data_IF_301467468072
#
_entry.id   IF_301467468072
#
_cell.length_a   1.000
_cell.length_b   1.000
_cell.length_c   1.000
_cell.angle_alpha   90.00
_cell.angle_beta   90.00
_cell.angle_gamma   90.00
#
_symmetry.space_group_name_H-M   'P 1'
#
loop_
_entity.id
_entity.type
_entity.pdbx_description
1 polymer ?
#
# COMPACT_ATOMS: atom_id res chain seq x y z
N UNK A 1 -11.78 -12.14 -2.39
CA UNK A 1 -10.93 -13.65 -1.27
C UNK A 1 -9.97 -13.02 -0.75
N UNK A 2 -9.29 -12.28 0.16
CA UNK A 2 -8.33 -11.91 0.66
C UNK A 2 -7.32 -13.15 0.63
N UNK A 3 -5.98 -13.18 0.32
CA UNK A 3 -4.59 -13.87 0.62
C UNK A 3 -4.10 -13.06 1.56
N UNK A 4 -3.72 -14.02 2.56
CA UNK A 4 -2.68 -14.20 3.29
C UNK A 4 -1.82 -15.20 3.53
N UNK A 5 -0.58 -14.78 3.19
CA UNK A 5 0.74 -15.62 2.62
C UNK A 5 1.58 -15.73 3.73
N UNK A 6 1.95 -16.79 4.42
CA UNK A 6 3.05 -16.46 5.64
C UNK A 6 4.69 -17.20 4.97
N UNK A 7 5.30 -16.43 5.21
CA UNK A 7 6.57 -17.21 5.06
C UNK A 7 7.63 -17.08 5.80
N UNK A 8 8.29 -18.10 6.25
CA UNK A 8 9.56 -18.41 7.59
C UNK A 8 10.62 -18.13 6.54
N UNK A 9 11.14 -17.17 7.36
CA UNK A 9 12.50 -16.88 6.72
C UNK A 9 14.01 -17.65 7.74
N UNK A 10 14.90 -18.11 6.64
CA UNK A 10 15.67 -19.33 7.15
C UNK A 10 16.56 -19.04 7.80
N UNK A 11 16.88 -17.73 8.04
CA UNK A 11 18.02 -17.26 8.99
C UNK A 11 17.97 -16.61 10.10
N UNK A 12 16.67 -16.86 10.85
CA UNK A 12 16.38 -16.84 12.02
C UNK A 12 14.73 -17.47 12.23
N UNK A 13 14.66 -18.96 12.99
CA UNK A 13 13.16 -19.08 13.23
C UNK A 13 12.15 -18.49 13.58
N UNK A 14 12.46 -17.64 14.39
CA UNK A 14 11.64 -16.53 14.89
C UNK A 14 11.01 -15.56 14.40
N UNK A 15 12.37 -15.15 13.32
CA UNK A 15 11.36 -14.06 12.18
C UNK A 15 10.35 -14.74 11.36
N UNK A 16 8.98 -13.67 10.93
CA UNK A 16 8.18 -14.46 10.10
C UNK A 16 7.84 -13.07 9.55
N UNK A 17 7.35 -13.25 8.39
CA UNK A 17 6.65 -12.51 7.31
C UNK A 17 5.50 -12.86 6.75
N UNK A 18 4.31 -11.68 7.45
CA UNK A 18 3.10 -11.90 6.69
C UNK A 18 2.69 -11.25 5.33
N UNK A 19 2.42 -11.58 4.52
CA UNK A 19 1.89 -10.89 2.79
C UNK A 19 0.31 -10.69 3.26
N UNK A 20 0.00 -9.82 3.12
CA UNK A 20 -1.54 -9.47 3.52
C UNK A 20 -1.97 -8.30 2.12
N UNK A 21 -2.74 -8.79 1.32
CA UNK A 21 -3.48 -7.77 -0.03
C UNK A 21 -4.56 -6.96 1.08
N UNK A 22 -4.08 -5.79 1.40
CA UNK A 22 -4.81 -5.05 2.39
C UNK A 22 -6.04 -4.39 1.34
N UNK A 23 -7.70 -4.40 2.00
CA UNK A 23 -8.59 -4.06 1.24
C UNK A 23 -8.39 -2.22 1.32
N UNK A 24 -9.53 -1.93 0.33
CA UNK A 24 -10.29 -0.43 0.04
C UNK A 24 -10.25 0.15 1.28
N UNK A 25 -10.54 0.66 2.11
CA UNK A 25 -11.26 1.32 3.58
C UNK A 25 -10.57 0.48 5.01
N UNK A 26 -9.75 0.35 4.93
CA UNK A 26 -8.88 -0.87 6.29
C UNK A 26 -7.64 -0.11 6.38
N UNK A 27 -7.70 0.07 8.06
CA UNK A 27 -6.57 0.96 8.04
C UNK A 27 -5.38 0.13 8.43
N UNK A 28 -4.19 0.60 8.16
CA UNK A 28 -3.04 -0.35 8.08
C UNK A 28 -2.36 -0.11 9.98
N UNK A 29 -3.24 -0.58 10.72
CA UNK A 29 -2.87 -1.15 11.84
C UNK A 29 -4.51 -1.98 12.55
N UNK A 30 -4.13 -1.74 13.83
CA UNK A 30 -4.97 -3.52 14.61
C UNK A 30 -5.86 -2.13 15.48
N UNK A 31 -5.54 -0.75 15.66
CA UNK A 31 -6.40 -0.48 16.08
C UNK A 31 -6.94 1.08 15.81
N UNK A 32 -8.20 1.22 15.83
CA UNK A 32 -8.41 3.32 15.31
C UNK A 32 -8.85 3.91 17.17
N UNK A 33 -7.76 4.17 17.85
CA UNK A 33 -8.20 4.95 18.61
C UNK A 33 -8.89 6.64 18.75
N UNK A 34 -8.62 6.65 17.59
CA UNK A 34 -8.96 8.72 17.23
C UNK A 34 -10.63 8.39 16.92
N UNK A 35 -11.11 6.83 16.54
CA UNK A 35 -12.89 7.42 16.52
C UNK A 35 -13.12 6.09 17.54
N UNK A 36 -13.29 5.93 18.87
CA UNK A 36 -14.00 5.30 19.50
C UNK A 36 -15.26 4.88 19.90
N UNK A 37 -16.07 6.00 19.40
CA UNK A 37 -17.71 5.44 19.23
C UNK A 37 -17.92 4.97 17.93
N UNK A 38 -17.11 5.25 16.70
CA UNK A 38 -17.59 4.80 15.23
C UNK A 38 -15.87 4.43 14.85
N UNK A 39 -15.63 3.41 15.34
CA UNK A 39 -14.10 2.65 14.38
C UNK A 39 -14.49 2.88 13.17
N UNK A 40 -13.22 2.82 12.22
CA UNK A 40 -12.98 2.28 10.57
C UNK A 40 -12.55 1.02 10.64
N UNK A 41 -12.78 0.35 9.99
CA UNK A 41 -12.23 -1.17 9.77
C UNK A 41 -10.57 -1.20 9.93
N UNK A 42 -10.07 -2.07 10.13
CA UNK A 42 -8.52 -1.86 10.84
C UNK A 42 -8.08 -3.50 10.67
N UNK A 43 -6.66 -3.79 10.77
CA UNK A 43 -6.20 -4.93 10.03
C UNK A 43 -6.68 -6.18 11.10
N UNK A 44 -7.11 -5.81 12.51
CA UNK A 44 -7.85 -6.86 13.53
C UNK A 44 -9.29 -7.51 12.52
N UNK A 45 -9.92 -6.92 11.73
CA UNK A 45 -11.58 -7.22 11.08
C UNK A 45 -11.09 -8.72 9.82
N UNK A 46 -9.77 -8.43 9.64
CA UNK A 46 -9.01 -9.45 8.91
C UNK A 46 -8.14 -10.68 9.22
N UNK A 47 -7.20 -10.17 10.20
CA UNK A 47 -5.95 -10.80 10.33
C UNK A 47 -6.17 -11.10 12.44
N UNK A 48 -5.55 -12.41 12.58
CA UNK A 48 -5.44 -12.06 13.64
C UNK A 48 -3.83 -12.90 14.15
N UNK A 49 -2.89 -11.61 14.14
CA UNK A 49 -1.84 -11.76 13.88
C UNK A 49 -1.15 -11.25 15.47
N UNK A 50 -0.94 -11.63 16.50
CA UNK A 50 -0.17 -11.07 17.75
C UNK A 50 1.22 -10.97 17.52
N UNK A 51 1.58 -9.73 17.91
CA UNK A 51 2.71 -9.87 17.96
C UNK A 51 3.52 -9.18 16.50
N UNK A 52 2.58 -9.01 15.15
CA UNK A 52 3.20 -8.92 14.20
C UNK A 52 3.15 -7.17 13.53
N UNK A 53 3.62 -6.33 13.28
CA UNK A 53 3.64 -5.45 13.04
C UNK A 53 4.09 -4.90 11.35
N UNK A 54 2.85 -4.23 11.21
CA UNK A 54 3.29 -3.48 9.39
C UNK A 54 4.83 -2.86 9.07
N UNK A 55 5.01 -3.54 8.18
CA UNK A 55 6.75 -2.82 7.79
C UNK A 55 5.90 -2.03 6.56
N UNK A 56 5.33 -0.80 7.03
CA UNK A 56 5.23 0.49 6.34
C UNK A 56 3.72 0.72 6.07
N UNK A 57 2.80 1.37 6.22
CA UNK A 57 1.46 1.94 5.85
C UNK A 57 1.08 2.25 4.53
N UNK A 58 0.02 1.51 4.16
CA UNK A 58 -0.53 2.06 3.16
C UNK A 58 -1.94 3.16 3.95
N UNK A 59 -2.22 4.03 2.90
CA UNK A 59 -3.63 4.50 3.44
C UNK A 59 -5.15 4.55 3.52
N UNK A 60 -5.96 4.87 3.91
CA UNK A 60 -7.14 4.14 4.25
C UNK A 60 -8.18 3.99 2.83
N UNK A 61 -7.37 4.70 1.85
CA UNK A 61 -8.25 5.03 0.44
C UNK A 61 -7.36 4.13 -0.34
N UNK A 62 -5.93 3.33 0.02
CA UNK A 62 -5.36 2.91 -0.75
C UNK A 62 -5.29 0.63 -0.33
N UNK A 63 -5.34 0.16 -1.30
CA UNK A 63 -5.57 -1.25 -1.34
C UNK A 63 -4.09 -1.97 -1.93
N UNK A 64 -3.83 -3.08 -1.64
CA UNK A 64 -2.83 -3.47 -2.03
C UNK A 64 -1.66 -4.52 -0.79
N UNK A 65 -0.43 -4.90 -1.51
CA UNK A 65 0.90 -5.34 -0.24
C UNK A 65 1.16 -4.24 0.96
N UNK A 66 0.28 -5.38 1.65
CA UNK A 66 0.89 -4.97 3.06
C UNK A 66 2.09 -6.06 3.80
N UNK A 67 2.98 -5.64 4.22
CA UNK A 67 4.01 -6.71 4.46
C UNK A 67 3.48 -6.21 6.23
N UNK A 68 3.67 -7.43 6.89
CA UNK A 68 3.84 -7.60 8.60
C UNK A 68 4.79 -8.28 8.46
N UNK A 69 5.71 -8.12 9.98
CA UNK A 69 6.11 -8.86 10.78
C UNK A 69 6.62 -8.76 11.83
N UNK A 70 6.52 -10.06 12.65
CA UNK A 70 7.18 -10.24 14.37
C UNK A 70 8.53 -9.59 14.76
N UNK A 71 9.47 -9.33 13.58
CA UNK A 71 10.87 -8.54 13.81
C UNK A 71 10.96 -7.67 13.58
N UNK A 72 11.44 -6.46 14.88
CA UNK A 72 11.36 -5.16 14.92
C UNK A 72 12.39 -4.59 13.78
N UNK A 73 13.56 -5.54 13.79
CA UNK A 73 14.57 -4.64 12.57
C UNK A 73 14.53 -4.46 11.61
N UNK A 74 13.50 -6.12 10.58
CA UNK A 74 13.43 -6.22 9.29
C UNK A 74 12.22 -5.51 9.59
N UNK A 75 11.25 -4.86 10.33
CA UNK A 75 9.99 -3.63 9.94
C UNK A 75 10.89 -2.35 10.06
N UNK A 76 12.26 -2.28 10.56
CA UNK A 76 12.64 -0.56 10.53
C UNK A 76 13.08 -0.67 8.85
N UNK A 77 14.02 -1.68 8.68
CA UNK A 77 14.48 -1.95 7.11
C UNK A 77 13.40 -1.62 6.09
N UNK A 78 13.03 -2.87 6.06
CA UNK A 78 11.47 -2.60 5.13
C UNK A 78 10.81 -0.55 5.21
N UNK A 79 10.69 -0.31 6.33
CA UNK A 79 10.01 0.95 6.34
C UNK A 79 10.92 2.14 5.93
N UNK A 80 11.93 2.32 6.06
CA UNK A 80 13.03 3.72 6.66
C UNK A 80 13.21 3.91 4.90
N UNK A 81 12.54 5.20 4.97
CA UNK A 81 12.93 5.57 3.43
C UNK A 81 14.10 5.59 2.75
N UNK A 82 15.42 5.68 3.82
CA UNK A 82 16.63 5.81 3.55
C UNK A 82 17.62 4.09 2.79
N UNK A 83 16.57 3.60 3.21
CA UNK A 83 16.79 1.75 2.15
C UNK A 83 16.23 1.93 0.98
N UNK A 84 15.65 2.65 0.34
CA UNK A 84 15.16 2.88 -1.22
C UNK A 84 15.10 1.95 -1.61
N UNK A 85 13.76 0.99 -1.02
CA UNK A 85 13.26 -0.14 -1.47
C UNK A 85 12.22 0.06 -2.54
N UNK A 86 11.89 0.05 -4.02
CA UNK A 86 11.10 0.36 -4.79
C UNK A 86 9.68 -0.09 -4.46
N UNK A 87 8.81 0.61 -4.65
CA UNK A 87 7.51 0.39 -4.39
C UNK A 87 6.55 0.77 -5.56
N UNK A 88 5.85 -0.03 -6.37
CA UNK A 88 5.34 0.26 -7.48
C UNK A 88 3.39 0.42 -7.05
N UNK A 89 3.08 1.25 -7.72
CA UNK A 89 2.04 1.72 -7.66
C UNK A 89 0.89 1.56 -8.98
N UNK A 90 -0.28 0.98 -8.73
CA UNK A 90 -1.33 1.12 -10.12
C UNK A 90 -2.03 2.51 -9.52
N UNK A 91 -2.13 3.39 -10.34
CA UNK A 91 -2.73 4.26 -9.83
C UNK A 91 -3.64 5.20 -11.09
N UNK A 92 -4.91 5.28 -10.40
CA UNK A 92 -6.02 5.60 -11.70
C UNK A 92 -6.07 6.99 -11.60
N UNK A 93 -6.09 7.77 -12.39
CA UNK A 93 -6.02 9.63 -12.59
C UNK A 93 -7.47 9.54 -12.73
N UNK A 94 -8.07 10.82 -12.73
CA UNK A 94 -9.01 11.59 -14.11
C UNK A 94 -8.42 12.16 -14.97
N UNK A 95 -9.22 12.12 -16.10
CA UNK A 95 -9.03 12.09 -17.07
C UNK A 95 -7.88 11.27 -17.83
N UNK A 96 -7.29 11.79 -19.34
CA UNK A 96 -6.53 10.79 -19.86
C UNK A 96 -5.25 10.97 -19.30
N UNK A 97 -4.48 9.84 -19.02
CA UNK A 97 -2.77 9.69 -19.01
C UNK A 97 -2.34 9.28 -20.66
N UNK A 98 -1.03 10.78 -20.65
CA UNK A 98 -0.42 10.77 -21.55
C UNK A 98 0.70 10.05 -21.28
N UNK A 99 1.79 10.09 -22.34
CA UNK A 99 2.93 9.40 -22.11
C UNK A 99 3.76 10.74 -22.11
N UNK A 100 3.58 12.36 -22.52
CA UNK A 100 4.07 12.83 -21.66
C UNK A 100 4.12 13.60 -20.32
N UNK A 101 2.53 13.36 -19.48
CA UNK A 101 2.28 13.62 -18.07
C UNK A 101 3.69 12.19 -17.54
N UNK A 102 3.91 11.13 -18.28
CA UNK A 102 4.44 9.94 -17.59
C UNK A 102 6.07 9.84 -17.76
N UNK A 103 6.71 10.92 -18.50
CA UNK A 103 7.90 11.65 -18.97
C UNK A 103 7.97 12.64 -17.98
N UNK A 104 7.04 13.16 -17.79
CA UNK A 104 7.21 15.29 -16.50
C UNK A 104 7.25 13.98 -15.18
N UNK A 105 6.71 13.21 -14.77
CA UNK A 105 6.90 11.88 -13.51
C UNK A 105 8.12 11.18 -13.12
N UNK A 106 8.32 10.75 -14.62
CA UNK A 106 9.49 10.43 -14.51
C UNK A 106 11.45 11.32 -14.78
N UNK A 107 11.34 12.55 -14.65
CA UNK A 107 12.11 13.95 -14.37
C UNK A 107 11.92 14.49 -12.89
N UNK A 108 10.46 14.47 -12.42
CA UNK A 108 9.89 15.24 -11.64
C UNK A 108 9.50 16.23 -11.14
N UNK A 109 8.48 16.56 -10.63
CA UNK A 109 7.51 17.59 -11.07
C UNK A 109 7.38 18.36 -9.57
N UNK A 110 6.97 19.59 -9.83
CA UNK A 110 7.20 20.34 -8.53
C UNK A 110 6.23 20.47 -7.80
N UNK A 111 5.72 19.79 -6.29
CA UNK A 111 4.57 20.26 -5.72
C UNK A 111 4.41 21.21 -5.09
N UNK A 112 3.80 21.08 -4.17
CA UNK A 112 3.75 22.47 -3.25
C UNK A 112 4.95 21.92 -2.05
N UNK A 113 5.57 20.63 -1.75
CA UNK A 113 6.33 20.59 -0.79
C UNK A 113 7.80 20.35 -1.46
N UNK A 114 8.16 20.66 -2.18
CA UNK A 114 9.37 20.30 -3.75
C UNK A 114 8.99 19.85 -4.27
N UNK A 115 10.35 19.74 -5.04
CA UNK A 115 10.32 19.00 -6.07
C UNK A 115 10.30 17.85 -5.94
N UNK A 116 9.37 16.85 -6.76
CA UNK A 116 9.70 14.69 -6.19
C UNK A 116 10.88 14.16 -6.91
N UNK A 117 11.12 13.62 -6.07
CA UNK A 117 12.46 12.39 -6.94
C UNK A 117 12.18 11.91 -8.22
N UNK A 118 12.84 11.60 -8.98
CA UNK A 118 12.48 10.63 -10.20
C UNK A 118 11.93 9.21 -9.82
N UNK A 119 10.94 9.17 -10.65
CA UNK A 119 10.28 7.79 -10.74
C UNK A 119 10.20 6.85 -12.12
N UNK A 120 9.77 6.01 -11.60
CA UNK A 120 9.89 4.83 -13.37
C UNK A 120 7.88 5.21 -13.25
N UNK A 121 7.80 6.01 -14.71
CA UNK A 121 6.42 5.49 -14.88
C UNK A 121 5.79 5.31 -16.14
N UNK A 122 4.89 4.44 -16.38
CA UNK A 122 4.41 3.53 -17.70
C UNK A 122 2.77 3.85 -17.60
N UNK A 123 2.02 4.11 -19.23
CA UNK A 123 0.88 4.26 -18.86
C UNK A 123 0.45 2.26 -18.80
N UNK A 124 -0.98 2.10 -18.27
CA UNK A 124 -0.85 0.94 -17.96
C UNK A 124 -2.71 1.17 -19.01
N UNK A 125 -3.20 -0.04 -19.60
CA UNK A 125 -4.37 -0.58 -19.70
C UNK A 125 -4.91 -0.87 -18.76
N UNK A 126 -6.53 -0.84 -18.26
CA UNK A 126 -7.30 -1.32 -17.66
C UNK A 126 -6.81 -3.13 -17.30
N UNK A 127 -6.33 -2.53 -16.09
CA UNK A 127 -5.82 -4.21 -15.40
C UNK A 127 -6.78 -5.16 -14.71
N UNK A 128 -6.80 -6.48 -15.14
CA UNK A 128 -7.88 -7.03 -15.00
C UNK A 128 -7.25 -7.26 -12.98
N UNK A 129 -7.63 -6.82 -12.34
CA UNK A 129 -7.83 -7.28 -10.65
C UNK A 129 -8.88 -8.10 -9.86
N UNK A 130 -8.68 -8.06 -9.04
CA UNK A 130 -9.74 -9.39 -8.34
C UNK A 130 -11.01 -8.47 -7.59
N UNK A 131 -11.73 -8.74 -7.83
CA UNK A 131 -13.13 -8.60 -7.51
C UNK A 131 -12.97 -7.13 -5.86
N UNK A 132 -13.79 -6.09 -6.02
CA UNK A 132 -13.38 -5.55 -4.53
C UNK A 132 -14.35 -5.15 -3.92
N UNK A 133 -14.63 -5.52 -2.25
CA UNK A 133 -16.30 -4.85 -2.16
C UNK A 133 -15.30 -4.09 -0.55
N UNK A 134 -15.82 -3.38 -0.25
CA UNK A 134 -17.10 -2.30 -1.21
C UNK A 134 -15.76 -1.96 -2.69
N UNK A 135 -16.42 -1.65 -3.80
CA UNK A 135 -15.77 -1.08 -5.10
C UNK A 135 -15.35 -0.04 -4.78
N UNK A 136 -14.12 0.77 -5.27
CA UNK A 136 -13.81 2.00 -5.50
C UNK A 136 -14.75 2.62 -5.84
N UNK A 137 -14.48 4.03 -5.20
CA UNK A 137 -15.11 5.10 -6.29
C UNK A 137 -15.05 5.21 -7.37
N UNK A 138 -16.32 5.08 -8.49
CA UNK A 138 -16.07 5.28 -10.10
C UNK A 138 -16.13 6.54 -10.66
N UNK A 139 -14.96 7.02 -10.87
CA UNK A 139 -15.25 8.67 -11.71
C UNK A 139 -15.39 8.19 -13.03
N UNK A 140 -16.24 9.18 -14.04
CA UNK A 140 -16.17 8.59 -15.70
C UNK A 140 -14.79 10.02 -15.89
N UNK A 141 -13.73 9.22 -17.06
CA UNK A 141 -12.65 10.20 -17.15
C UNK A 141 -13.76 11.56 -17.43
N UNK A 142 -13.36 12.56 -17.17
CA UNK A 142 -13.86 13.93 -18.32
C UNK A 142 -12.70 14.05 -18.85
N UNK A 143 -13.36 14.51 -20.12
CA UNK A 143 -12.48 14.95 -21.54
C UNK A 143 -11.33 16.27 -21.09
#
# INVERSE_FOLDING_TARGET
>A
MWRVYHFLTSTNPMSQLLLFNKPFRVMSQFTDRDRPDNPRSTLADFLSAPGFRPAGRLDYDSEGLLILTNHGGLQHTLAHPKKKHWKTYWVQVEGSATQEMCQALARGVQLKDGLTRPARCRLLEIPTIWERNPPIRYRASVP
#
